data_IF_467987325158
#
_entry.id   IF_467987325158
#
_cell.length_a   1.000
_cell.length_b   1.000
_cell.length_c   1.000
_cell.angle_alpha   90.00
_cell.angle_beta   90.00
_cell.angle_gamma   90.00
#
_symmetry.space_group_name_H-M   'P 1'
#
loop_
_entity.id
_entity.type
_entity.pdbx_description
1 polymer ?
#
# COMPACT_ATOMS: atom_id res chain seq x y z
N UNK A 1 6.40 -3.03 4.08
CA UNK A 1 5.20 -2.35 4.58
C UNK A 1 5.20 -2.19 5.78
N UNK A 2 4.77 -1.21 7.18
CA UNK A 2 4.74 -1.13 8.29
C UNK A 2 4.03 -0.92 8.99
N UNK A 3 3.21 -1.82 10.01
CA UNK A 3 2.31 -1.63 10.65
C UNK A 3 2.92 -0.80 11.96
N UNK A 4 2.18 0.59 12.45
CA UNK A 4 2.45 1.03 13.89
C UNK A 4 1.31 1.20 14.84
N UNK A 5 1.89 0.77 16.07
CA UNK A 5 0.63 0.92 17.58
C UNK A 5 1.27 1.96 18.46
N UNK A 6 0.63 3.38 18.27
CA UNK A 6 0.28 4.23 18.98
C UNK A 6 -0.02 3.78 20.23
N UNK A 7 0.46 3.62 21.41
CA UNK A 7 -0.55 3.92 22.84
C UNK A 7 -0.96 5.36 23.60
N UNK A 8 -1.71 5.46 24.19
CA UNK A 8 -1.58 6.78 25.24
C UNK A 8 -1.46 6.45 26.15
N UNK A 9 -0.19 8.17 27.06
CA UNK A 9 0.08 7.77 28.24
C UNK A 9 0.60 7.12 29.26
N UNK A 10 0.49 5.68 29.08
CA UNK A 10 1.01 4.75 30.32
C UNK A 10 2.01 3.67 29.72
N UNK A 11 2.33 3.78 28.72
CA UNK A 11 3.14 2.19 27.93
C UNK A 11 3.70 3.49 26.75
N UNK A 12 5.04 4.08 27.20
CA UNK A 12 6.06 5.19 26.53
C UNK A 12 6.95 4.62 25.29
N UNK A 13 6.03 4.44 24.10
CA UNK A 13 6.31 3.17 23.09
C UNK A 13 5.43 3.73 21.82
N UNK A 14 6.60 3.92 20.55
CA UNK A 14 5.57 3.49 19.31
C UNK A 14 6.15 1.64 19.59
N UNK A 15 5.40 0.83 18.84
CA UNK A 15 5.65 -0.39 18.46
C UNK A 15 5.56 -0.84 17.15
N UNK A 16 6.33 -0.92 16.17
CA UNK A 16 6.08 -1.56 14.65
C UNK A 16 6.86 -2.61 14.28
N UNK A 17 5.85 -3.43 13.65
CA UNK A 17 6.38 -4.55 13.02
C UNK A 17 6.60 -4.05 11.60
N UNK A 18 7.69 -4.76 11.19
CA UNK A 18 7.95 -4.45 9.52
C UNK A 18 7.12 -5.59 9.06
N UNK A 19 6.49 -5.97 7.79
CA UNK A 19 6.16 -6.93 6.66
C UNK A 19 7.08 -7.02 5.89
N UNK A 20 8.10 -7.76 5.88
CA UNK A 20 8.95 -7.76 4.96
C UNK A 20 8.77 -8.31 3.34
N UNK A 21 8.01 -8.83 3.11
CA UNK A 21 6.74 -9.27 1.92
C UNK A 21 5.46 -9.40 1.87
N UNK A 22 5.33 -8.57 1.86
CA UNK A 22 3.26 -8.44 1.75
C UNK A 22 3.17 -9.50 -0.13
N UNK A 23 2.07 -9.65 0.52
CA UNK A 23 1.37 -10.16 -1.07
C UNK A 23 0.52 -9.27 -1.72
N UNK A 24 0.63 -9.09 -3.04
CA UNK A 24 -0.48 -7.94 -3.49
C UNK A 24 -1.31 -8.87 -4.42
N UNK A 25 -2.65 -8.93 -4.39
CA UNK A 25 -3.56 -9.78 -4.98
C UNK A 25 -4.69 -8.46 -5.58
N UNK A 26 -5.21 -9.04 -6.64
CA UNK A 26 -6.27 -8.48 -6.98
C UNK A 26 -8.11 -9.31 -7.04
N UNK A 27 -8.64 -8.73 -6.05
CA UNK A 27 -10.16 -9.76 -5.92
C UNK A 27 -10.96 -8.90 -6.80
N UNK A 28 -10.98 -9.70 -8.48
CA UNK A 28 -11.95 -9.82 -9.33
C UNK A 28 -13.76 -9.59 -8.87
N UNK A 29 -13.73 -10.25 -7.71
CA UNK A 29 -15.17 -10.29 -7.70
C UNK A 29 -16.07 -9.48 -6.28
N UNK A 30 -14.85 -8.41 -5.66
CA UNK A 30 -15.33 -7.14 -4.61
C UNK A 30 -14.71 -5.95 -5.36
N UNK A 31 -13.88 -5.90 -6.48
CA UNK A 31 -12.97 -5.13 -7.17
C UNK A 31 -12.13 -4.17 -6.13
N UNK A 32 -11.48 -4.98 -5.23
CA UNK A 32 -10.49 -4.68 -4.38
C UNK A 32 -8.95 -5.21 -4.52
N UNK A 33 -8.40 -3.94 -4.17
CA UNK A 33 -6.71 -4.58 -4.66
C UNK A 33 -6.34 -5.43 -2.95
N UNK A 34 -6.27 -6.02 -2.85
CA UNK A 34 -5.80 -6.52 -1.49
C UNK A 34 -4.16 -7.00 -1.18
N UNK A 35 -3.57 -6.56 -0.01
CA UNK A 35 -2.41 -6.82 0.53
C UNK A 35 -2.01 -7.88 1.73
N UNK A 36 -1.62 -8.58 2.04
CA UNK A 36 -1.65 -9.90 2.70
C UNK A 36 -0.61 -10.04 3.29
N UNK A 37 -0.05 -10.55 4.72
CA UNK A 37 0.62 -11.31 4.95
C UNK A 37 0.45 -11.57 6.33
N UNK A 38 0.62 -13.20 6.23
CA UNK A 38 0.75 -14.29 6.98
C UNK A 38 1.47 -14.22 8.39
N UNK A 39 1.25 -14.74 10.02
CA UNK A 39 2.62 -14.89 10.48
C UNK A 39 3.07 -14.41 11.50
N UNK A 40 2.24 -12.67 10.95
CA UNK A 40 2.80 -11.73 11.24
C UNK A 40 2.72 -11.96 13.01
N UNK A 41 3.91 -11.35 14.20
CA UNK A 41 3.93 -11.25 15.33
C UNK A 41 2.87 -10.48 16.29
N UNK A 42 2.53 -10.61 17.22
CA UNK A 42 1.82 -9.25 17.70
C UNK A 42 2.49 -8.08 18.54
N UNK A 43 1.88 -7.70 18.82
CA UNK A 43 2.42 -6.21 19.21
C UNK A 43 2.67 -6.64 20.62
N UNK A 44 1.65 -7.33 21.60
CA UNK A 44 1.71 -7.72 23.25
C UNK A 44 1.95 -8.62 23.43
N UNK A 45 2.05 -9.36 22.39
CA UNK A 45 2.05 -11.10 22.49
C UNK A 45 2.48 -12.30 21.38
N UNK A 46 3.20 -13.60 22.18
CA UNK A 46 3.82 -14.30 21.21
C UNK A 46 3.21 -14.45 20.02
N UNK A 47 1.61 -13.94 19.71
CA UNK A 47 0.67 -14.67 19.23
C UNK A 47 1.35 -14.26 17.82
N UNK A 48 0.75 -15.32 16.95
CA UNK A 48 0.73 -14.74 15.39
C UNK A 48 -0.90 -15.01 14.64
N UNK A 49 -0.76 -13.70 13.94
CA UNK A 49 -2.50 -13.01 13.02
C UNK A 49 -1.68 -13.12 11.50
N UNK A 50 -2.52 -13.25 11.00
CA UNK A 50 -2.69 -12.88 9.55
C UNK A 50 -3.52 -11.34 9.23
N UNK A 51 -2.90 -10.81 8.57
CA UNK A 51 -3.29 -9.39 8.15
C UNK A 51 -3.71 -9.23 6.94
N UNK A 52 -4.85 -8.64 6.69
CA UNK A 52 -4.96 -8.03 5.46
C UNK A 52 -5.43 -6.89 4.96
N UNK A 53 -5.22 -5.89 4.13
CA UNK A 53 -5.57 -4.92 4.27
C UNK A 53 -6.02 -4.93 2.40
N UNK A 54 -7.71 -3.56 2.88
CA UNK A 54 -8.08 -4.77 1.33
C UNK A 54 -8.08 -2.51 0.98
N UNK A 55 -7.96 -2.57 -0.32
CA UNK A 55 -7.94 -1.14 -0.72
C UNK A 55 -8.70 -1.20 -2.01
N UNK A 56 -9.90 -0.30 -2.07
CA UNK A 56 -11.33 0.26 -2.81
C UNK A 56 -10.11 0.80 -4.31
N UNK A 57 -10.91 1.00 -5.19
CA UNK A 57 -10.15 1.61 -6.36
C UNK A 57 -10.30 3.19 -6.22
N UNK A 58 -11.26 3.70 -5.41
CA UNK A 58 -11.30 4.46 -5.04
C UNK A 58 -10.05 5.19 -3.96
N UNK A 59 -10.01 4.54 -3.13
CA UNK A 59 -9.25 4.97 -2.12
C UNK A 59 -7.14 4.69 -2.82
N UNK A 60 -7.11 3.72 -3.83
CA UNK A 60 -6.43 4.58 -4.85
C UNK A 60 -5.81 5.19 -5.69
N UNK A 61 -6.62 5.51 -5.96
CA UNK A 61 -7.00 6.90 -6.18
C UNK A 61 -6.83 7.99 -5.62
N UNK A 62 -7.30 7.92 -3.95
CA UNK A 62 -6.73 9.06 -3.20
C UNK A 62 -4.86 9.13 -3.03
N UNK A 63 -4.54 7.67 -2.81
CA UNK A 63 -3.17 7.62 -2.37
C UNK A 63 -2.29 7.86 -4.10
N UNK A 64 -2.73 7.31 -4.78
CA UNK A 64 -2.12 8.01 -5.88
C UNK A 64 -1.98 10.04 -6.15
N UNK A 65 -3.06 10.59 -5.56
CA UNK A 65 -3.02 11.87 -5.27
C UNK A 65 -2.50 12.61 -4.28
N UNK A 66 -2.28 11.68 -3.65
CA UNK A 66 -1.50 12.27 -2.19
C UNK A 66 -0.05 12.24 -2.65
N UNK A 67 0.64 10.83 -3.33
CA UNK A 67 1.80 11.03 -3.90
C UNK A 67 2.30 12.01 -5.07
N UNK A 68 1.23 12.16 -5.43
CA UNK A 68 1.73 13.28 -6.63
C UNK A 68 1.69 14.47 -6.68
N UNK A 69 0.82 14.76 -4.95
CA UNK A 69 0.97 16.07 -4.42
C UNK A 69 2.63 16.67 -3.79
N UNK A 70 2.61 15.42 -3.00
CA UNK A 70 4.19 15.30 -2.45
C UNK A 70 5.41 15.45 -3.41
N UNK A 71 5.66 14.63 -4.55
CA UNK A 71 6.42 14.77 -5.73
C UNK A 71 6.32 15.83 -6.21
N UNK A 72 5.08 16.79 -6.40
CA UNK A 72 5.48 18.27 -6.69
C UNK A 72 6.36 19.22 -5.76
N UNK A 73 5.75 18.48 -4.80
CA UNK A 73 6.76 19.62 -3.74
C UNK A 73 8.53 19.35 -3.38
N UNK A 74 8.69 17.75 -3.41
CA UNK A 74 10.11 17.38 -3.61
C UNK A 74 10.32 16.27 -4.73
N UNK A 75 10.61 16.56 -6.22
CA UNK A 75 10.34 15.49 -6.98
C UNK A 75 11.74 14.37 -6.79
N UNK A 76 12.53 15.28 -6.11
CA UNK A 76 14.09 14.17 -5.74
C UNK A 76 14.12 12.88 -5.19
N UNK A 77 13.18 13.34 -4.05
CA UNK A 77 12.77 11.87 -3.28
C UNK A 77 11.38 11.00 -4.15
N UNK A 78 11.18 11.33 -5.40
CA UNK A 78 10.58 9.81 -6.07
C UNK A 78 11.42 9.42 -7.49
N UNK A 79 11.88 10.61 -8.16
CA UNK A 79 12.53 10.13 -9.18
C UNK A 79 13.17 8.60 -9.26
N UNK A 80 14.03 8.10 -8.52
CA UNK A 80 14.55 6.58 -8.66
C UNK A 80 13.65 5.52 -8.76
N UNK A 81 12.27 5.68 -7.82
CA UNK A 81 11.21 4.88 -7.15
C UNK A 81 10.34 5.23 -9.08
N UNK A 82 9.89 6.35 -8.99
CA UNK A 82 8.59 6.52 -9.82
C UNK A 82 8.88 6.01 -11.20
N UNK A 83 9.81 6.14 -11.72
CA UNK A 83 10.71 5.43 -12.68
C UNK A 83 10.16 3.59 -12.68
N UNK A 84 10.05 3.11 -12.11
CA UNK A 84 9.30 1.45 -11.64
C UNK A 84 8.52 1.23 -11.57
N UNK A 85 7.26 2.62 -11.70
CA UNK A 85 5.91 1.94 -11.47
C UNK A 85 5.37 2.88 -12.66
N UNK A 86 6.20 3.85 -13.32
CA UNK A 86 5.34 4.39 -14.41
C UNK A 86 4.81 3.56 -15.77
N UNK A 87 5.25 2.13 -16.18
CA UNK A 87 5.09 1.36 -16.86
C UNK A 87 3.54 0.92 -16.51
N UNK A 88 3.17 0.73 -14.89
CA UNK A 88 1.71 0.09 -14.30
C UNK A 88 0.48 1.28 -14.34
N UNK A 89 1.37 2.47 -14.15
CA UNK A 89 0.31 3.93 -14.47
C UNK A 89 0.27 4.18 -16.09
N UNK A 90 1.02 4.03 -16.73
CA UNK A 90 0.67 4.50 -18.16
C UNK A 90 -0.43 3.26 -18.97
N UNK A 91 -0.23 2.09 -18.42
CA UNK A 91 -0.95 0.90 -18.79
C UNK A 91 -2.66 0.95 -18.12
N UNK A 92 -2.74 1.36 -16.77
CA UNK A 92 -3.85 2.18 -16.48
C UNK A 92 -4.89 3.25 -17.16
N UNK A 93 -3.93 4.38 -17.10
CA UNK A 93 -4.20 5.18 -18.18
C UNK A 93 -4.77 4.86 -19.65
N UNK A 94 -3.95 3.68 -19.79
CA UNK A 94 -4.71 3.40 -21.65
C UNK A 94 -5.77 2.62 -21.47
N UNK A 95 -6.23 1.78 -20.11
CA UNK A 95 -7.38 0.77 -19.89
C UNK A 95 -8.45 2.19 -19.72
N UNK A 96 -8.42 2.89 -19.04
CA UNK A 96 -9.33 4.60 -18.92
C UNK A 96 -9.97 4.87 -19.92
N UNK A 97 -8.79 5.18 -21.05
CA UNK A 97 -8.81 5.57 -22.31
C UNK A 97 -9.36 4.91 -23.33
N UNK A 98 -9.94 3.24 -22.77
CA UNK A 98 -10.52 2.12 -23.74
C UNK A 98 -9.49 1.47 -24.80
N UNK A 99 -8.18 1.98 -24.46
CA UNK A 99 -6.88 1.32 -25.27
C UNK A 99 -6.65 0.17 -24.58
N UNK A 100 -7.52 -0.75 -24.99
CA UNK A 100 -7.49 -2.40 -24.34
C UNK A 100 -6.53 -3.41 -25.47
N UNK A 101 -5.57 -3.56 -24.89
CA UNK A 101 -4.71 -4.99 -26.08
C UNK A 101 -5.74 -5.87 -25.77
N UNK A 102 -6.21 -6.39 -26.99
CA UNK A 102 -6.99 -7.89 -27.01
C UNK A 102 -5.56 -8.89 -27.15
#
# INVERSE_FOLDING_TARGET
MKIARSGSAAFHGVYEIQFPSPKFTWNAGEKLLQVRQTRVEDFSSNARHDYALSITVAELGQLIAVAADAAMQDPALFVDDLSKVLAGLTRLQAVAAGVVRA
#
